data_IF_618001216839
#
_entry.id   IF_618001216839
#
_cell.length_a   1.000
_cell.length_b   1.000
_cell.length_c   1.000
_cell.angle_alpha   90.00
_cell.angle_beta   90.00
_cell.angle_gamma   90.00
#
_symmetry.space_group_name_H-M   'P 1'
#
loop_
_entity.id
_entity.type
_entity.pdbx_description
1 polymer ?
#
# COMPACT_ATOMS: atom_id res chain seq x y z
N UNK A 1 -22.71 7.29 -19.84
CA UNK A 1 -22.12 6.93 -21.12
C UNK A 1 -20.58 6.72 -20.90
N UNK A 2 -19.95 5.64 -21.05
CA UNK A 2 -18.50 5.08 -20.89
C UNK A 2 -17.46 6.63 -21.43
N UNK A 3 -16.66 7.09 -20.68
CA UNK A 3 -15.89 8.18 -21.73
C UNK A 3 -14.73 7.56 -22.50
N UNK A 4 -15.13 7.52 -23.53
CA UNK A 4 -14.89 6.95 -24.85
C UNK A 4 -12.92 6.45 -24.98
N UNK A 5 -12.46 8.12 -24.27
CA UNK A 5 -11.18 8.33 -24.15
C UNK A 5 -10.34 7.77 -23.41
N UNK A 6 -11.22 8.01 -22.03
CA UNK A 6 -10.32 7.21 -20.45
C UNK A 6 -10.10 5.60 -20.73
N UNK A 7 -11.60 5.10 -21.11
CA UNK A 7 -11.48 3.33 -21.26
C UNK A 7 -10.70 3.01 -22.26
N UNK A 8 -10.72 3.43 -23.34
CA UNK A 8 -9.21 3.22 -24.31
C UNK A 8 -7.99 3.38 -24.23
N UNK A 9 -7.67 4.27 -22.66
CA UNK A 9 -6.37 4.37 -22.51
C UNK A 9 -6.09 3.22 -21.62
N UNK A 10 -7.27 3.00 -20.74
CA UNK A 10 -6.84 1.73 -19.54
C UNK A 10 -7.34 0.78 -20.02
N UNK A 11 -7.54 0.24 -21.48
CA UNK A 11 -7.52 -1.07 -22.43
C UNK A 11 -6.27 -0.49 -22.94
N UNK A 12 -5.43 0.28 -23.54
CA UNK A 12 -4.71 -0.05 -24.21
C UNK A 12 -3.14 -0.11 -23.24
N UNK A 13 -3.25 0.17 -21.90
CA UNK A 13 -2.38 -0.04 -21.01
C UNK A 13 -2.30 -1.38 -20.66
N UNK A 14 -3.42 -1.63 -20.35
CA UNK A 14 -3.67 -3.47 -20.16
C UNK A 14 -2.92 -3.98 -21.36
N UNK A 15 -2.40 -3.93 -22.56
CA UNK A 15 -2.16 -4.90 -23.67
C UNK A 15 -0.82 -4.24 -23.75
N UNK A 16 -0.05 -3.73 -22.62
CA UNK A 16 1.13 -3.03 -23.15
C UNK A 16 2.09 -3.59 -21.42
N UNK A 17 1.17 -4.38 -20.32
CA UNK A 17 1.67 -4.21 -19.38
C UNK A 17 3.06 -5.45 -19.49
N UNK A 18 3.07 -6.23 -20.45
CA UNK A 18 4.00 -7.11 -20.64
C UNK A 18 5.55 -6.38 -21.26
N UNK A 19 4.33 -6.25 -22.94
CA UNK A 19 5.64 -5.76 -24.13
C UNK A 19 6.46 -4.52 -23.16
N UNK A 20 5.65 -3.24 -22.76
CA UNK A 20 5.98 -1.96 -22.29
C UNK A 20 5.61 -1.26 -21.29
N UNK A 21 5.81 -1.62 -19.83
CA UNK A 21 5.23 -1.60 -18.89
C UNK A 21 5.44 -0.43 -18.58
N UNK A 22 6.34 0.55 -18.87
CA UNK A 22 6.51 2.01 -18.52
C UNK A 22 5.43 3.23 -19.34
N UNK A 23 5.03 2.67 -21.01
CA UNK A 23 4.17 3.33 -21.62
C UNK A 23 2.62 2.55 -21.41
N UNK A 24 2.90 1.31 -20.41
CA UNK A 24 0.99 0.96 -20.07
C UNK A 24 1.26 1.78 -18.75
N UNK A 25 1.57 2.20 -17.97
CA UNK A 25 1.74 2.94 -16.18
C UNK A 25 1.47 4.27 -17.02
N UNK A 26 1.64 5.08 -17.74
CA UNK A 26 1.85 6.48 -18.67
C UNK A 26 0.34 6.26 -18.91
N UNK A 27 -0.23 5.33 -19.21
CA UNK A 27 -1.87 5.24 -20.06
C UNK A 27 -2.50 5.30 -19.08
N UNK A 28 -2.26 4.50 -17.90
CA UNK A 28 -2.91 4.13 -16.95
C UNK A 28 -3.13 5.83 -16.33
N UNK A 29 -2.05 6.24 -16.04
CA UNK A 29 -2.21 7.72 -15.40
C UNK A 29 -2.65 8.60 -16.24
N UNK A 30 -2.99 8.45 -17.30
CA UNK A 30 -3.62 9.16 -18.35
C UNK A 30 -5.29 9.03 -17.90
N UNK A 31 -5.42 7.73 -18.17
CA UNK A 31 -6.65 7.48 -17.93
C UNK A 31 -7.65 7.80 -16.71
N UNK A 32 -6.76 8.45 -16.02
CA UNK A 32 -6.75 8.55 -14.05
C UNK A 32 -7.01 9.59 -13.93
N UNK A 33 -5.83 10.67 -15.07
CA UNK A 33 -6.21 12.36 -14.47
C UNK A 33 -7.72 12.94 -15.41
N UNK A 34 -7.72 11.74 -16.91
CA UNK A 34 -8.61 12.65 -17.37
C UNK A 34 -10.81 12.34 -16.29
N UNK A 35 -10.38 11.40 -15.97
CA UNK A 35 -11.50 10.67 -15.14
C UNK A 35 -11.95 11.89 -13.93
N UNK A 36 -10.74 12.05 -13.52
CA UNK A 36 -10.33 13.49 -12.51
C UNK A 36 -10.37 14.70 -13.12
N UNK A 37 -10.49 15.25 -14.16
CA UNK A 37 -10.84 16.26 -14.67
C UNK A 37 -11.98 16.54 -14.80
N UNK A 38 -12.83 15.12 -15.24
CA UNK A 38 -14.24 15.42 -15.24
C UNK A 38 -15.01 15.40 -14.01
N UNK A 39 -14.57 15.20 -12.96
CA UNK A 39 -15.22 14.94 -11.49
C UNK A 39 -15.48 13.44 -11.46
N UNK A 40 -15.20 12.58 -12.24
CA UNK A 40 -15.55 10.85 -12.67
C UNK A 40 -14.68 10.33 -11.66
N UNK A 41 -14.00 10.54 -10.47
CA UNK A 41 -13.18 10.03 -9.85
C UNK A 41 -13.21 8.48 -9.45
N UNK A 42 -14.30 8.34 -9.08
CA UNK A 42 -14.93 6.79 -8.79
C UNK A 42 -14.60 6.24 -9.82
N UNK A 43 -14.74 6.09 -10.92
CA UNK A 43 -14.71 5.53 -12.28
C UNK A 43 -13.16 5.18 -12.48
N UNK A 44 -12.13 6.12 -12.05
CA UNK A 44 -10.36 5.49 -12.02
C UNK A 44 -9.95 4.54 -11.23
N UNK A 45 -10.56 3.94 -10.11
CA UNK A 45 -10.40 3.08 -8.91
C UNK A 45 -10.15 1.60 -9.53
N UNK A 46 -10.48 0.94 -10.05
CA UNK A 46 -9.81 -0.28 -11.23
C UNK A 46 -8.58 0.50 -11.86
N UNK A 47 -8.42 1.58 -12.36
CA UNK A 47 -6.98 1.68 -12.96
C UNK A 47 -6.30 2.27 -12.12
N UNK A 48 -6.48 2.64 -11.05
CA UNK A 48 -5.46 2.51 -9.81
C UNK A 48 -4.92 1.58 -9.41
N UNK A 49 -5.89 0.91 -9.45
CA UNK A 49 -5.51 -0.65 -8.62
C UNK A 49 -4.50 -1.61 -9.30
N UNK A 50 -5.03 -1.54 -10.83
CA UNK A 50 -3.94 -1.94 -11.88
C UNK A 50 -2.53 -1.19 -12.26
N UNK A 51 -2.71 0.23 -12.14
CA UNK A 51 -1.53 0.61 -11.87
C UNK A 51 -0.63 0.07 -10.87
N UNK A 52 -1.30 0.71 -9.49
CA UNK A 52 -0.31 0.23 -8.36
C UNK A 52 0.28 -1.43 -8.56
N UNK A 53 -0.86 -2.36 -9.00
CA UNK A 53 -0.05 -3.79 -9.08
C UNK A 53 1.29 -3.79 -10.20
N UNK A 54 0.96 -2.85 -11.33
CA UNK A 54 1.89 -2.96 -11.86
C UNK A 54 3.06 -2.68 -11.23
N UNK A 55 3.17 -1.23 -10.77
CA UNK A 55 4.57 -0.99 -10.23
C UNK A 55 4.94 -1.57 -9.06
N UNK A 56 4.46 -2.66 -8.20
CA UNK A 56 4.80 -3.26 -7.40
C UNK A 56 5.39 -4.77 -8.16
N UNK A 57 4.53 -4.87 -8.96
CA UNK A 57 5.16 -6.21 -9.94
C UNK A 57 6.40 -5.96 -10.32
N UNK A 58 7.18 -4.38 -10.45
CA UNK A 58 8.42 -4.02 -10.97
C UNK A 58 9.39 -3.43 -9.95
N UNK A 59 9.05 -3.93 -8.91
CA UNK A 59 9.74 -3.61 -7.71
C UNK A 59 9.90 -2.22 -7.66
N UNK A 60 8.72 -1.10 -7.98
CA UNK A 60 8.68 0.40 -7.83
C UNK A 60 8.03 0.83 -7.05
N UNK A 61 8.26 0.29 -5.73
CA UNK A 61 7.26 0.71 -3.91
C UNK A 61 7.05 1.71 -3.95
N UNK A 62 7.95 2.98 -4.14
CA UNK A 62 7.31 4.57 -3.93
C UNK A 62 6.31 4.99 -4.74
N UNK A 63 6.58 4.53 -6.46
CA UNK A 63 5.89 4.86 -7.23
C UNK A 63 4.09 4.41 -6.78
N UNK A 64 4.51 3.23 -6.31
CA UNK A 64 2.91 2.19 -6.27
C UNK A 64 2.42 3.12 -4.62
N UNK A 65 2.86 3.53 -3.87
CA UNK A 65 2.76 4.27 -3.11
C UNK A 65 1.93 5.77 -3.20
N UNK A 66 2.74 6.29 -3.84
CA UNK A 66 2.21 7.83 -4.78
C UNK A 66 0.58 7.54 -5.12
N UNK A 67 1.03 6.36 -6.20
CA UNK A 67 -0.65 5.98 -6.71
C UNK A 67 -1.85 5.80 -5.71
N UNK A 68 -1.40 4.93 -4.63
CA UNK A 68 -2.11 4.86 -3.39
C UNK A 68 -2.54 5.92 -2.63
N UNK A 69 -1.79 6.79 -2.33
CA UNK A 69 -2.31 7.88 -2.07
C UNK A 69 -3.09 9.48 -2.97
N UNK A 70 -2.62 8.77 -4.20
CA UNK A 70 -3.82 9.77 -5.18
C UNK A 70 -4.97 8.97 -4.95
N UNK A 71 -5.36 7.65 -5.75
CA UNK A 71 -6.28 7.05 -5.12
C UNK A 71 -7.48 7.59 -3.88
N UNK A 72 -6.88 7.80 -2.76
CA UNK A 72 -7.48 8.21 -1.36
C UNK A 72 -7.56 9.20 -1.88
N UNK A 73 -7.29 10.29 -1.90
CA UNK A 73 -7.63 11.72 -2.39
C UNK A 73 -8.88 11.55 -3.75
N UNK A 74 -8.93 10.73 -4.76
CA UNK A 74 -10.05 10.98 -5.39
C UNK A 74 -11.13 10.11 -5.26
N UNK A 75 -10.75 9.10 -3.93
CA UNK A 75 -11.73 8.24 -3.03
C UNK A 75 -12.39 9.21 -1.81
N UNK A 76 -12.15 10.19 -1.69
CA UNK A 76 -12.23 11.19 -1.26
C UNK A 76 -13.24 12.00 -1.47
N UNK A 77 -12.84 12.66 -2.86
CA UNK A 77 -13.98 13.28 -3.53
C UNK A 77 -15.07 13.01 -3.99
N UNK A 78 -14.74 11.27 -4.11
CA UNK A 78 -16.15 10.65 -4.43
C UNK A 78 -16.51 10.04 -3.50
N UNK A 79 -16.68 10.63 -2.17
CA UNK A 79 -17.42 10.55 -0.44
C UNK A 79 -17.31 9.13 -0.44
N UNK A 80 -15.98 8.16 -1.34
CA UNK A 80 -15.53 6.64 -1.03
C UNK A 80 -15.26 6.20 0.25
N UNK A 81 -15.08 6.53 1.56
CA UNK A 81 -14.53 6.68 2.32
C UNK A 81 -13.91 5.22 2.81
N UNK A 82 -14.49 4.18 2.78
CA UNK A 82 -14.00 2.60 2.48
C UNK A 82 -13.05 2.50 1.72
N UNK A 83 -13.21 2.93 0.67
CA UNK A 83 -11.57 2.66 -0.66
C UNK A 83 -10.52 3.77 -0.21
N UNK A 84 -10.95 5.39 0.47
CA UNK A 84 -10.13 5.89 1.06
C UNK A 84 -9.01 5.24 2.32
N UNK A 85 -10.04 4.91 2.88
CA UNK A 85 -9.22 4.30 4.20
C UNK A 85 -8.50 2.96 3.52
N UNK A 86 -8.38 2.20 2.70
CA UNK A 86 -7.78 1.38 2.51
C UNK A 86 -6.52 1.82 1.72
N UNK A 87 -6.55 2.51 0.98
CA UNK A 87 -6.15 3.00 -0.27
C UNK A 87 -4.70 4.06 0.85
N UNK A 88 -4.61 4.62 2.16
CA UNK A 88 -4.17 4.74 2.84
C UNK A 88 -3.34 4.16 3.69
N UNK A 89 -4.28 3.10 4.40
CA UNK A 89 -3.06 1.73 4.84
C UNK A 89 -2.52 0.73 4.24
N UNK A 90 -2.94 0.91 2.54
CA UNK A 90 -2.08 0.18 1.66
C UNK A 90 -0.76 0.75 1.47
N UNK A 91 -0.74 2.10 1.12
CA UNK A 91 0.37 2.90 1.20
C UNK A 91 1.52 3.09 2.32
N UNK A 92 1.19 2.66 3.83
CA UNK A 92 1.68 2.77 4.54
C UNK A 92 2.26 1.44 4.92
N UNK A 93 1.80 0.37 4.35
CA UNK A 93 2.44 -1.08 4.34
C UNK A 93 3.50 -0.93 3.03
N UNK A 94 2.93 -0.41 1.85
CA UNK A 94 4.28 -0.21 0.78
C UNK A 94 5.48 0.21 1.36
N UNK A 95 5.23 1.11 1.86
CA UNK A 95 6.48 2.67 2.44
C UNK A 95 7.18 1.64 3.86
N UNK A 96 6.66 0.69 4.93
CA UNK A 96 7.35 -0.07 5.46
C UNK A 96 7.55 -1.17 5.25
N UNK A 97 7.08 -2.04 4.14
CA UNK A 97 7.97 -2.86 2.86
C UNK A 97 9.14 -2.46 2.28
N UNK A 98 9.29 -1.21 1.88
CA UNK A 98 10.34 -0.67 1.30
C UNK A 98 11.49 -0.14 2.04
N UNK A 99 11.10 -0.59 3.81
CA UNK A 99 12.20 0.05 4.70
C UNK A 99 12.57 1.50 4.63
N UNK A 100 11.00 2.52 4.50
CA UNK A 100 10.91 3.49 4.45
C UNK A 100 10.23 4.38 5.94
N UNK A 101 10.55 3.94 6.69
CA UNK A 101 10.15 3.56 8.19
C UNK A 101 9.40 5.72 8.23
N UNK A 102 10.47 6.42 7.97
CA UNK A 102 10.17 8.08 7.79
C UNK A 102 9.05 8.30 7.19
N UNK A 103 9.24 7.69 5.67
CA UNK A 103 7.91 7.81 5.32
C UNK A 103 6.95 7.63 5.28
N UNK A 104 6.72 5.97 6.28
CA UNK A 104 5.37 5.30 6.52
C UNK A 104 4.54 6.21 7.77
N UNK A 105 5.67 6.65 8.38
CA UNK A 105 5.51 7.71 9.71
C UNK A 105 4.72 9.27 9.44
N UNK A 106 5.54 9.93 8.18
CA UNK A 106 4.54 11.06 7.12
C UNK A 106 3.74 10.98 6.80
N UNK A 107 3.26 9.56 6.30
CA UNK A 107 2.29 9.07 5.59
C UNK A 107 0.92 9.22 6.28
N UNK A 108 1.00 8.52 8.04
CA UNK A 108 0.02 7.99 8.65
C UNK A 108 -0.38 9.81 9.62
N UNK A 109 1.04 10.31 9.77
CA UNK A 109 0.55 11.77 10.19
C UNK A 109 -0.10 12.59 9.58
N UNK A 110 0.08 12.63 7.96
CA UNK A 110 -0.50 13.09 7.64
C UNK A 110 -2.25 12.35 7.50
N UNK A 111 -2.41 11.09 6.98
CA UNK A 111 -3.84 10.80 6.79
C UNK A 111 -4.03 10.58 8.29
N UNK A 112 -3.85 10.79 9.23
CA UNK A 112 -4.31 11.03 10.49
C UNK A 112 -5.57 12.28 10.75
N UNK A 113 -4.99 13.34 9.94
CA UNK A 113 -5.48 14.46 9.95
C UNK A 113 -7.20 14.48 9.53
N UNK A 114 -7.50 13.17 8.74
CA UNK A 114 -8.85 13.01 7.89
C UNK A 114 -9.34 12.19 9.28
N UNK A 115 -10.56 12.90 9.77
CA UNK A 115 -11.24 12.03 11.06
C UNK A 115 -11.64 10.47 10.47
N UNK A 116 -11.91 10.86 9.41
CA UNK A 116 -12.64 8.99 8.66
C UNK A 116 -11.53 8.05 8.83
N UNK A 117 -10.09 8.15 8.57
CA UNK A 117 -9.34 7.50 8.52
C UNK A 117 -9.04 7.29 10.26
N UNK A 118 -8.60 8.81 10.85
CA UNK A 118 -8.60 8.20 12.19
C UNK A 118 -9.13 7.30 13.29
N UNK A 119 -10.74 7.37 13.10
CA UNK A 119 -11.11 7.06 13.91
C UNK A 119 -11.74 5.67 13.16
N UNK A 120 -10.90 4.64 12.50
CA UNK A 120 -11.45 3.32 11.70
C UNK A 120 -10.30 2.55 12.31
N UNK A 121 -10.74 1.74 12.20
CA UNK A 121 -9.71 -0.01 12.18
C UNK A 121 -8.58 0.12 11.33
N UNK A 122 -8.67 0.76 9.96
CA UNK A 122 -7.63 1.15 8.93
C UNK A 122 -6.60 2.08 9.92
N UNK A 123 -6.78 3.24 10.86
CA UNK A 123 -6.11 3.91 11.15
C UNK A 123 -5.59 3.21 12.22
N UNK A 124 -6.27 2.60 12.97
CA UNK A 124 -5.49 1.91 14.27
C UNK A 124 -4.67 0.83 13.95
N UNK A 125 -4.82 -0.20 12.90
CA UNK A 125 -3.95 -1.02 12.18
C UNK A 125 -2.85 -0.42 11.82
N UNK A 126 -2.59 0.81 11.10
CA UNK A 126 -1.53 1.51 10.70
C UNK A 126 -0.41 1.94 11.55
N UNK A 127 -1.26 2.86 13.40
CA UNK A 127 -0.70 2.48 14.36
C UNK A 127 0.21 1.69 15.01
N UNK A 128 -0.33 0.67 14.67
CA UNK A 128 0.09 -0.34 15.78
C UNK A 128 1.34 -1.32 15.13
N UNK A 129 1.10 -1.36 13.85
CA UNK A 129 2.50 -1.10 12.68
C UNK A 129 3.37 -0.38 13.29
N UNK A 130 2.93 0.65 13.24
CA UNK A 130 4.32 2.41 13.33
C UNK A 130 4.59 2.04 14.59
N UNK A 131 4.09 1.72 15.70
CA UNK A 131 4.26 1.62 16.93
C UNK A 131 5.33 -0.04 16.65
N UNK A 132 5.05 -0.77 16.51
CA UNK A 132 5.67 -2.25 16.71
C UNK A 132 6.98 -1.96 16.04
N UNK A 133 6.94 -1.42 14.80
CA UNK A 133 8.54 -0.92 14.01
C UNK A 133 9.54 -0.59 14.48
N UNK A 134 8.73 0.91 15.56
CA UNK A 134 9.78 1.81 16.48
C UNK A 134 10.06 1.21 17.23
N UNK A 135 9.28 0.61 17.93
CA UNK A 135 10.28 -0.59 18.82
C UNK A 135 11.06 -1.76 18.47
N UNK A 136 11.16 -2.17 17.12
CA UNK A 136 11.90 -3.13 16.66
C UNK A 136 11.14 -4.63 17.02
N UNK A 137 9.90 -4.59 17.08
CA UNK A 137 8.81 -5.45 17.71
C UNK A 137 8.43 -6.54 16.74
N UNK A 138 9.54 -7.42 15.93
CA UNK A 138 8.85 -8.27 15.39
C UNK A 138 8.35 -9.19 15.17
N UNK A 139 7.75 -9.60 16.64
CA UNK A 139 6.80 -10.51 17.03
C UNK A 139 5.45 -9.91 16.84
N UNK A 140 5.00 -8.92 17.24
CA UNK A 140 4.09 -7.94 17.30
C UNK A 140 3.12 -7.44 16.17
N UNK A 141 4.66 -7.29 15.11
CA UNK A 141 4.36 -6.48 13.90
C UNK A 141 3.47 -8.41 13.03
N UNK A 142 4.48 -9.14 13.04
CA UNK A 142 3.77 -10.47 12.60
C UNK A 142 2.27 -10.60 13.41
N UNK A 143 2.10 -10.73 14.27
CA UNK A 143 0.79 -10.78 15.19
C UNK A 143 -0.20 -9.71 14.89
N UNK A 144 0.41 -8.33 14.77
CA UNK A 144 -0.51 -7.40 14.17
C UNK A 144 -1.24 -7.95 12.29
N UNK A 145 -0.15 -8.07 11.81
CA UNK A 145 -0.26 -8.35 10.64
C UNK A 145 -1.66 -9.78 10.60
N UNK A 146 -0.86 -10.84 11.11
CA UNK A 146 -2.31 -11.82 10.85
C UNK A 146 -3.40 -11.40 12.08
N UNK A 147 -3.36 -10.71 13.03
CA UNK A 147 -5.22 -10.73 13.86
C UNK A 147 -6.07 -10.01 13.01
N UNK A 148 -5.07 -9.23 12.38
CA UNK A 148 -6.07 -7.93 11.96
C UNK A 148 -7.40 -8.21 10.88
N UNK A 149 -8.66 -7.41 11.22
CA UNK A 149 -9.75 -8.00 10.74
C UNK A 149 -9.57 -7.24 9.53
N UNK A 150 -9.22 -6.11 8.94
CA UNK A 150 -8.25 -5.13 7.80
C UNK A 150 -8.20 -5.36 6.85
N UNK A 151 -6.79 -6.14 7.20
CA UNK A 151 -5.56 -5.91 6.36
C UNK A 151 -6.24 -7.38 5.18
N UNK A 152 -7.13 -8.40 5.96
CA UNK A 152 -7.31 -9.67 4.76
C UNK A 152 -7.87 -9.21 3.13
N UNK A 153 -8.85 -7.61 3.43
CA UNK A 153 -9.70 -6.89 2.85
C UNK A 153 -9.19 -5.62 1.95
N UNK A 154 -7.45 -5.24 1.98
CA UNK A 154 -7.01 -4.90 0.90
C UNK A 154 -7.09 -5.50 -0.35
N UNK A 155 -6.07 -4.84 -1.64
CA UNK A 155 -6.09 -5.36 -2.38
C UNK A 155 -4.98 -6.69 -2.67
N UNK A 156 -5.12 -8.17 -3.17
CA UNK A 156 -4.28 -9.31 -2.83
C UNK A 156 -2.56 -8.63 -3.31
N UNK A 157 -2.69 -7.67 -3.84
CA UNK A 157 -0.74 -7.83 -3.74
C UNK A 157 -0.48 -6.76 -2.26
N UNK A 158 -1.44 -6.14 -1.80
CA UNK A 158 -0.81 -5.12 -0.53
C UNK A 158 -0.96 -6.36 0.44
N UNK A 159 -2.06 -7.16 0.51
CA UNK A 159 -2.26 -8.21 1.11
C UNK A 159 -0.75 -9.46 1.27
N UNK A 160 -0.22 -9.66 0.34
CA UNK A 160 0.84 -10.22 0.11
C UNK A 160 2.04 -9.63 0.51
N UNK A 161 2.24 -8.51 0.40
CA UNK A 161 3.23 -7.48 0.86
C UNK A 161 3.51 -7.23 2.13
N UNK A 162 2.08 -7.43 2.90
CA UNK A 162 1.81 -7.09 4.67
C UNK A 162 2.20 -8.33 5.16
N UNK A 163 2.27 -9.99 4.35
CA UNK A 163 2.60 -10.95 5.32
C UNK A 163 3.97 -11.14 5.26
N UNK A 164 4.60 -10.34 4.30
CA UNK A 164 6.08 -10.21 4.60
C UNK A 164 6.70 -9.72 5.47
N UNK A 165 5.92 -8.25 5.97
CA UNK A 165 6.56 -7.36 7.17
C UNK A 165 6.60 -8.77 8.41
N UNK A 166 7.80 -8.17 9.23
CA UNK A 166 8.59 -7.12 9.18
C UNK A 166 9.63 -7.27 8.15
N UNK A 167 10.20 -6.19 7.58
CA UNK A 167 11.44 -5.65 6.71
C UNK A 167 12.45 -5.10 7.31
N UNK A 168 13.66 -5.38 6.91
CA UNK A 168 14.73 -4.44 6.87
C UNK A 168 15.20 -4.56 7.81
N UNK A 169 15.68 -3.56 9.17
CA UNK A 169 16.43 -3.39 10.05
C UNK A 169 15.72 -4.26 11.33
N UNK A 170 14.73 -4.22 11.14
CA UNK A 170 13.68 -4.89 12.40
C UNK A 170 13.70 -6.56 12.07
N UNK A 171 13.87 -7.28 10.84
CA UNK A 171 13.95 -7.87 10.44
C UNK A 171 15.15 -8.73 10.56
N UNK A 172 16.22 -7.82 10.52
CA UNK A 172 17.59 -7.83 10.44
C UNK A 172 18.27 -8.63 12.05
N UNK A 173 17.35 -7.61 12.57
CA UNK A 173 17.85 -7.44 14.31
C UNK A 173 16.80 -8.87 14.78
N UNK A 174 15.64 -9.20 14.23
CA UNK A 174 14.80 -10.79 14.70
C UNK A 174 15.83 -11.61 14.46
N UNK A 175 16.45 -12.03 13.88
CA UNK A 175 17.40 -12.88 12.98
C UNK A 175 18.34 -13.40 13.72
N UNK A 176 19.44 -11.95 14.18
CA UNK A 176 20.40 -11.90 15.16
C UNK A 176 20.37 -12.26 16.40
N UNK A 177 18.93 -12.06 16.59
CA UNK A 177 18.41 -12.68 18.22
C UNK A 177 17.96 -14.12 18.78
N UNK A 178 17.55 -14.70 17.37
CA UNK A 178 17.25 -16.20 16.82
C UNK A 178 18.84 -16.96 16.68
N UNK A 179 20.00 -16.97 15.97
CA UNK A 179 21.25 -17.10 16.00
C UNK A 179 21.76 -17.40 17.32
N UNK A 180 21.83 -16.23 17.93
CA UNK A 180 22.52 -15.94 19.41
C UNK A 180 21.99 -16.70 20.56
N UNK A 181 20.56 -17.73 20.25
CA UNK A 181 19.47 -18.49 21.22
C UNK A 181 20.33 -20.04 20.96
N UNK A 182 20.87 -20.34 19.32
CA UNK A 182 20.52 -21.51 19.14
C UNK A 182 22.23 -22.02 19.40
N UNK A 183 22.96 -20.63 19.28
CA UNK A 183 25.23 -20.82 19.89
C UNK A 183 24.70 -21.49 21.58
N UNK A 184 23.69 -21.03 22.08
CA UNK A 184 23.27 -22.09 23.84
C UNK A 184 23.69 -22.98 23.93
N UNK A 185 22.31 -23.31 22.92
CA UNK A 185 21.54 -24.88 23.26
C UNK A 185 22.79 -26.32 23.23
N UNK A 186 23.60 -25.96 22.25
CA UNK A 186 24.73 -26.74 21.92
C UNK A 186 25.92 -27.45 22.94
N UNK A 187 25.92 -26.76 24.36
CA UNK A 187 26.42 -27.26 25.20
C UNK A 187 25.49 -28.10 26.55
N UNK A 188 24.21 -28.63 26.07
CA UNK A 188 23.47 -29.32 27.44
C UNK A 188 23.56 -31.20 26.96
#
# INVERSE_FOLDING_TARGET
MPQPSADALAKGARALEEANPDEALRLYMDSCGMLEEEGKEHMAFETYRAAMSLYLKRNRQLDAATVLLRWGLAADKSKAVHSQCKAYLSAIIVYLYANDFKQAEQCYNDCSQIDAFMNNEHGSCAFDLLRAYREGDSVGIKHIVKSSSVIPHLDHTIVRLAKQLPTGEVMALASSVSDLNVADDDFT
#
